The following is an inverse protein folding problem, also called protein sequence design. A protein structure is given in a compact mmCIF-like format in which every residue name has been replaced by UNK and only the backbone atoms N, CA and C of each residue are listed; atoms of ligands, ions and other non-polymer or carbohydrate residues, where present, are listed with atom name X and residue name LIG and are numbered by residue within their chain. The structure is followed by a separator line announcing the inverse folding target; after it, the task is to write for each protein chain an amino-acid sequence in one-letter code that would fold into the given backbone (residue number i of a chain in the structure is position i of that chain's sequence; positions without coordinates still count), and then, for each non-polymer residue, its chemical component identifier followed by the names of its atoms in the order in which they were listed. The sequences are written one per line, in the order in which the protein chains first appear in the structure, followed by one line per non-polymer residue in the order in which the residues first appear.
data_IF_838114169774
#
_entry.id   IF_838114169774
#
_cell.length_a   1.000
_cell.length_b   1.000
_cell.length_c   1.000
_cell.angle_alpha   90.00
_cell.angle_beta   90.00
_cell.angle_gamma   90.00
#
_symmetry.space_group_name_H-M   'P 1'
#
loop_
_entity.id
_entity.type
_entity.pdbx_description
1 polymer ?
#
# COMPACT_ATOMS: atom_id res chain seq x y z
N UNK A 1 -13.23 -18.97 -11.07
CA UNK A 1 -12.46 -18.25 -9.82
C UNK A 1 -12.55 -16.55 -10.86
N UNK A 2 -13.30 -15.46 -9.70
CA UNK A 2 -13.23 -14.28 -10.01
C UNK A 2 -11.99 -13.19 -9.51
N UNK A 3 -11.54 -12.62 -10.90
CA UNK A 3 -10.07 -12.15 -10.64
C UNK A 3 -10.86 -10.83 -9.79
N UNK A 4 -9.74 -10.40 -8.52
CA UNK A 4 -10.18 -9.06 -7.21
C UNK A 4 -9.57 -7.83 -7.96
N UNK A 5 -9.69 -6.68 -8.30
CA UNK A 5 -8.59 -5.26 -8.28
C UNK A 5 -9.28 -4.77 -7.56
N UNK A 6 -8.52 -4.32 -6.45
CA UNK A 6 -8.83 -3.02 -5.19
C UNK A 6 -8.67 -1.94 -5.67
N UNK A 7 -9.10 -1.16 -5.62
CA UNK A 7 -9.00 0.34 -6.40
C UNK A 7 -8.60 0.67 -5.37
N UNK A 8 -8.37 0.73 -3.92
CA UNK A 8 -8.29 1.65 -2.68
C UNK A 8 -7.27 0.85 -2.31
N UNK A 9 -6.01 1.16 -2.08
CA UNK A 9 -4.98 0.30 -1.16
C UNK A 9 -3.94 1.52 -0.83
N UNK A 10 -3.70 2.03 0.30
CA UNK A 10 -2.79 2.29 1.22
C UNK A 10 -1.47 1.54 1.45
N UNK A 11 -0.72 1.98 1.41
CA UNK A 11 1.08 1.73 2.16
C UNK A 11 1.79 2.56 1.67
N UNK A 12 2.83 2.59 2.64
CA UNK A 12 3.93 3.58 2.61
C UNK A 12 4.85 3.39 3.97
N UNK A 13 5.67 3.66 2.87
CA UNK A 13 7.49 3.13 3.48
C UNK A 13 7.70 4.28 5.06
N UNK A 14 7.25 5.33 4.10
CA UNK A 14 7.05 6.59 5.25
C UNK A 14 6.78 6.61 6.67
N UNK A 15 7.83 6.81 7.89
CA UNK A 15 7.51 7.00 9.23
C UNK A 15 6.27 8.23 9.58
N UNK A 16 6.19 9.50 8.34
CA UNK A 16 5.37 10.05 8.83
C UNK A 16 3.72 9.74 8.01
N UNK A 17 3.66 8.68 7.65
CA UNK A 17 2.04 8.07 7.01
C UNK A 17 1.29 8.52 8.58
N UNK A 18 0.45 8.61 8.53
CA UNK A 18 -0.50 8.91 9.74
C UNK A 18 -1.38 7.42 9.61
N UNK A 19 -1.63 6.60 8.70
CA UNK A 19 -2.41 5.29 8.74
C UNK A 19 -1.33 4.34 9.00
N UNK A 20 0.13 4.56 9.57
CA UNK A 20 0.68 3.40 10.09
C UNK A 20 0.39 3.30 11.59
N UNK A 21 0.07 4.01 12.53
CA UNK A 21 -0.59 4.30 13.54
C UNK A 21 -2.08 3.29 13.86
N UNK A 22 -2.79 3.89 12.70
CA UNK A 22 -4.23 3.11 12.42
C UNK A 22 -3.80 1.89 12.16
N UNK A 23 -3.00 1.26 11.39
CA UNK A 23 -2.77 -0.25 10.52
C UNK A 23 -2.21 -0.60 12.37
N UNK A 24 -1.28 -0.44 13.16
CA UNK A 24 -0.86 -0.98 14.28
C UNK A 24 -1.86 -1.33 15.13
N UNK A 25 -2.98 -0.23 15.44
CA UNK A 25 -3.86 -0.27 16.34
C UNK A 25 -5.12 -1.60 16.02
N UNK A 26 -5.24 -1.54 14.53
CA UNK A 26 -5.60 -3.01 14.57
C UNK A 26 -4.95 -4.42 14.07
N UNK A 27 -3.46 -4.27 14.97
CA UNK A 27 -2.73 -5.44 14.64
C UNK A 27 -2.28 -5.93 13.29
N UNK A 28 -2.21 -4.31 12.31
CA UNK A 28 -1.39 -4.92 10.96
C UNK A 28 0.40 -4.22 11.34
N UNK A 29 0.97 -4.44 11.10
CA UNK A 29 2.18 -4.44 10.80
C UNK A 29 2.65 -3.47 10.10
N UNK A 30 1.50 -3.36 8.67
CA UNK A 30 1.43 -2.18 7.34
C UNK A 30 2.81 -2.38 6.32
N UNK A 31 3.55 -3.74 6.50
CA UNK A 31 4.50 -3.79 5.61
C UNK A 31 3.93 -3.99 3.95
N UNK A 32 4.56 -4.58 2.98
CA UNK A 32 4.68 -4.51 1.75
C UNK A 32 4.49 -5.81 1.81
N UNK A 33 5.27 -6.68 2.46
CA UNK A 33 5.03 -8.61 2.62
C UNK A 33 3.65 -8.84 3.20
N UNK A 34 3.11 -8.24 3.82
CA UNK A 34 1.64 -8.19 4.58
C UNK A 34 0.51 -8.12 3.69
N UNK A 35 0.95 -6.90 3.06
CA UNK A 35 0.18 -6.46 1.90
C UNK A 35 0.03 -7.85 0.50
N UNK A 36 1.06 -8.01 0.08
CA UNK A 36 1.00 -9.34 -0.81
C UNK A 36 0.88 -10.36 -0.25
N UNK A 37 0.70 -10.85 0.71
CA UNK A 37 0.65 -12.31 1.34
C UNK A 37 -0.91 -12.06 1.25
N UNK A 38 -2.08 -11.34 2.08
CA UNK A 38 -3.33 -10.52 2.03
C UNK A 38 -4.11 -10.79 0.81
N UNK A 39 -3.44 -9.97 -0.34
CA UNK A 39 -3.90 -10.05 -1.72
C UNK A 39 -3.51 -11.33 -2.30
N UNK A 40 -2.78 -12.55 -1.71
CA UNK A 40 -2.09 -13.96 -2.53
C UNK A 40 -3.58 -14.24 -1.56
N UNK A 41 -3.96 -14.33 -0.30
CA UNK A 41 -5.02 -15.41 0.11
C UNK A 41 -6.05 -14.80 0.15
N UNK A 42 -6.36 -13.84 -0.76
CA UNK A 42 -7.85 -13.40 -0.87
C UNK A 42 -8.45 -13.29 -2.55
N UNK A 43 -6.87 -13.29 -3.04
CA UNK A 43 -7.02 -13.71 -5.09
C UNK A 43 -7.18 -12.55 -5.38
N UNK A 44 -7.07 -11.58 -4.71
CA UNK A 44 -6.68 -10.00 -5.16
C UNK A 44 -5.56 -10.20 -6.42
N UNK A 45 -5.80 -9.32 -7.56
CA UNK A 45 -4.88 -9.66 -8.79
C UNK A 45 -3.90 -8.50 -8.65
N UNK A 46 -4.41 -7.65 -8.49
CA UNK A 46 -3.60 -6.44 -8.32
C UNK A 46 -4.62 -5.36 -7.58
N UNK A 47 -3.71 -4.17 -7.07
CA UNK A 47 -4.12 -3.00 -6.02
C UNK A 47 -3.49 -1.65 -6.73
N UNK A 48 -4.92 -0.71 -6.91
CA UNK A 48 -4.03 0.63 -7.16
C UNK A 48 -3.54 1.58 -5.55
N UNK A 49 -2.38 1.93 -5.76
CA UNK A 49 -1.88 2.47 -4.63
C UNK A 49 -2.02 3.84 -4.32
N UNK A 50 -2.78 3.99 -3.29
CA UNK A 50 -3.07 5.87 -3.34
C UNK A 50 -1.90 6.34 -2.72
N UNK A 51 -1.08 7.68 -2.54
CA UNK A 51 -0.69 8.25 -1.68
C UNK A 51 -1.42 8.61 -0.76
N UNK A 52 -0.76 8.01 1.00
CA UNK A 52 -0.86 8.06 2.03
C UNK A 52 -0.99 9.78 2.53
N UNK A 53 -2.26 9.73 3.24
CA UNK A 53 -2.01 10.96 4.24
C UNK A 53 -0.78 11.21 5.18
N UNK A 54 0.15 12.29 4.72
CA UNK A 54 0.94 12.13 5.27
C UNK A 54 0.99 13.56 6.75
N UNK A 55 1.79 13.21 8.16
CA UNK A 55 1.55 14.10 8.94
C UNK A 55 2.64 15.28 8.83
N UNK A 56 2.64 16.06 7.77
CA UNK A 56 3.55 17.24 7.57
C UNK A 56 3.16 17.84 6.15
N UNK A 57 3.86 19.17 5.85
CA UNK A 57 3.47 19.73 5.06
C UNK A 57 3.55 19.45 3.50
N UNK A 58 4.54 18.43 3.13
CA UNK A 58 4.96 17.67 2.11
C UNK A 58 4.19 16.96 1.91
N UNK A 59 3.74 16.91 0.35
CA UNK A 59 3.15 15.13 -0.08
C UNK A 59 4.40 14.05 -0.03
N UNK A 60 3.65 12.98 -0.45
CA UNK A 60 4.97 11.62 -0.61
C UNK A 60 5.74 11.87 -1.84
N UNK A 61 6.86 11.98 -2.26
CA UNK A 61 7.21 11.49 -3.74
C UNK A 61 6.64 10.59 -4.42
N UNK A 62 6.36 10.79 -5.69
CA UNK A 62 5.73 9.91 -6.54
C UNK A 62 7.24 8.91 -6.86
N UNK A 63 8.09 9.53 -6.68
CA UNK A 63 9.28 7.93 -6.39
C UNK A 63 9.19 7.18 -5.90
N UNK A 64 9.32 7.49 -4.90
CA UNK A 64 8.55 6.47 -3.11
C UNK A 64 7.36 5.49 -3.68
N UNK A 65 6.26 6.08 -4.61
CA UNK A 65 5.05 4.54 -4.70
C UNK A 65 5.66 4.16 -5.68
N UNK A 66 6.16 4.91 -6.65
CA UNK A 66 7.14 3.97 -8.19
C UNK A 66 8.31 2.87 -7.59
N UNK A 67 8.97 2.91 -6.65
CA UNK A 67 9.37 2.41 -5.81
C UNK A 67 8.80 1.27 -5.08
N UNK A 68 7.58 1.34 -4.49
CA UNK A 68 6.62 0.22 -4.07
C UNK A 68 6.12 -0.64 -5.05
N UNK A 69 5.74 -0.04 -5.96
CA UNK A 69 5.17 -0.39 -7.38
C UNK A 69 5.79 -1.36 -7.97
N UNK A 70 7.34 -1.34 -7.97
CA UNK A 70 8.52 -2.07 -8.42
C UNK A 70 8.55 -3.16 -7.83
N UNK A 71 8.90 -2.52 -6.45
CA UNK A 71 9.20 -3.86 -5.19
C UNK A 71 8.32 -5.25 -5.09
N UNK A 72 6.86 -4.25 -5.61
CA UNK A 72 5.55 -5.62 -5.39
C UNK A 72 5.35 -6.63 -7.02
N UNK A 73 6.47 -6.06 -7.78
CA UNK A 73 6.32 -6.84 -8.90
C UNK A 73 5.40 -6.88 -10.05
N UNK A 74 4.76 -5.52 -9.54
CA UNK A 74 3.96 -4.81 -10.09
C UNK A 74 2.12 -5.45 -9.92
N UNK A 75 2.02 -5.86 -8.74
CA UNK A 75 0.92 -6.39 -7.88
C UNK A 75 0.55 -4.80 -7.60
N UNK A 76 0.79 -3.56 -7.17
CA UNK A 76 0.30 -2.61 -6.94
C UNK A 76 0.44 -1.48 -8.07
N UNK A 77 0.07 -0.58 -8.48
CA UNK A 77 0.19 0.39 -9.38
C UNK A 77 -0.25 2.05 -8.83
N UNK A 78 1.10 2.81 -9.00
CA UNK A 78 0.38 4.58 -8.31
C UNK A 78 -0.89 4.53 -9.18
N UNK A 79 -1.90 5.63 -8.78
CA UNK A 79 -2.28 6.30 -9.17
C UNK A 79 -2.36 7.69 -9.05
#
# INVERSE_FOLDING_TARGET
MQKIIDAHVHLSENRGDALIRFARLNGLRYTLDELLGTMRKYNIVRGLLLSPPLQGPAPLSNDKIIALCAKSGGKVRGS
#
